data_IF_775171732266
#
_entry.id   IF_775171732266
#
_cell.length_a   1.000
_cell.length_b   1.000
_cell.length_c   1.000
_cell.angle_alpha   90.00
_cell.angle_beta   90.00
_cell.angle_gamma   90.00
#
_symmetry.space_group_name_H-M   'P 1'
#
loop_
_entity.id
_entity.type
_entity.pdbx_description
1 polymer ?
#
# COMPACT_ATOMS: atom_id res chain seq x y z
N UNK A 1 30.26 -11.94 33.21
CA UNK A 1 29.62 -13.37 32.56
C UNK A 1 28.86 -13.12 31.26
N UNK A 2 28.86 -13.03 30.26
CA UNK A 2 28.19 -12.67 29.01
C UNK A 2 27.67 -14.05 28.75
N UNK A 3 26.58 -13.86 28.77
CA UNK A 3 26.03 -15.12 27.68
C UNK A 3 25.38 -14.75 26.47
N UNK A 4 26.11 -15.43 25.12
CA UNK A 4 25.73 -15.44 23.74
C UNK A 4 24.52 -15.90 23.16
N UNK A 5 23.44 -15.18 22.94
CA UNK A 5 22.85 -15.72 22.37
C UNK A 5 22.60 -15.62 20.49
N UNK A 6 22.67 -17.01 20.54
CA UNK A 6 22.10 -18.04 18.77
C UNK A 6 22.52 -17.08 17.68
N UNK A 7 23.07 -17.41 17.10
CA UNK A 7 23.88 -17.19 15.15
C UNK A 7 23.28 -18.17 14.55
N UNK A 8 21.87 -18.68 15.07
CA UNK A 8 20.95 -19.80 14.15
C UNK A 8 20.38 -19.18 12.63
N UNK A 9 20.00 -18.15 12.79
CA UNK A 9 19.07 -17.93 11.95
C UNK A 9 19.55 -17.63 10.18
N UNK A 10 20.76 -17.04 10.67
CA UNK A 10 21.30 -16.56 8.80
C UNK A 10 21.87 -17.62 8.35
N UNK A 11 21.71 -19.14 8.80
CA UNK A 11 22.64 -19.95 8.25
C UNK A 11 21.69 -20.85 7.56
N UNK A 12 20.46 -21.18 8.40
CA UNK A 12 19.37 -21.73 7.21
C UNK A 12 18.94 -20.93 6.07
N UNK A 13 18.97 -19.88 6.03
CA UNK A 13 18.20 -19.19 5.07
C UNK A 13 19.74 -19.39 3.53
N UNK A 14 20.68 -19.29 3.87
CA UNK A 14 22.10 -19.16 3.23
C UNK A 14 21.58 -20.77 2.59
N UNK A 15 21.13 -21.83 3.34
CA UNK A 15 21.26 -23.12 2.56
C UNK A 15 20.28 -23.84 1.96
N UNK A 16 19.30 -22.55 2.73
CA UNK A 16 18.14 -22.97 1.26
C UNK A 16 18.50 -22.28 -0.50
N UNK A 17 19.02 -21.14 -0.13
CA UNK A 17 19.46 -20.50 -1.12
C UNK A 17 20.34 -21.65 -1.88
N UNK A 18 21.36 -22.11 -1.76
CA UNK A 18 22.44 -23.08 -2.30
C UNK A 18 21.86 -24.24 -2.76
N UNK A 19 20.59 -24.64 -2.02
CA UNK A 19 20.40 -25.95 -2.95
C UNK A 19 19.58 -26.29 -3.99
N UNK A 20 18.72 -24.60 -4.21
CA UNK A 20 17.95 -24.84 -5.60
C UNK A 20 19.32 -24.38 -6.97
N UNK A 21 20.22 -24.25 -6.58
CA UNK A 21 21.53 -23.88 -7.43
C UNK A 21 22.27 -25.12 -8.18
N UNK A 22 22.10 -26.21 -7.35
CA UNK A 22 22.86 -27.30 -7.68
C UNK A 22 22.12 -28.99 -7.97
N UNK A 23 20.44 -28.68 -8.45
CA UNK A 23 19.60 -29.68 -9.11
C UNK A 23 19.33 -29.50 -10.29
N UNK A 24 20.07 -28.77 -11.26
CA UNK A 24 19.44 -28.15 -12.52
C UNK A 24 19.19 -29.11 -13.38
N UNK A 25 18.15 -28.45 -13.92
CA UNK A 25 17.60 -28.96 -15.26
C UNK A 25 16.23 -28.26 -16.14
N UNK A 26 16.76 -27.67 -17.43
CA UNK A 26 16.29 -27.20 -18.79
C UNK A 26 15.04 -26.43 -18.39
N UNK A 27 15.14 -25.14 -18.72
CA UNK A 27 13.72 -24.35 -19.29
C UNK A 27 14.64 -22.87 -20.05
N UNK A 28 15.34 -23.16 -21.08
CA UNK A 28 15.96 -22.40 -22.07
C UNK A 28 14.92 -21.67 -22.88
N UNK A 29 14.11 -20.79 -22.31
CA UNK A 29 12.74 -19.90 -23.13
C UNK A 29 13.16 -18.30 -22.46
N UNK A 30 13.85 -17.80 -23.02
CA UNK A 30 13.30 -16.28 -22.53
C UNK A 30 14.02 -15.28 -21.54
N UNK A 31 15.20 -15.59 -21.19
CA UNK A 31 15.99 -15.03 -20.48
C UNK A 31 16.35 -13.31 -21.33
N UNK A 32 15.28 -13.01 -21.58
CA UNK A 32 14.95 -11.49 -21.87
C UNK A 32 14.67 -10.62 -20.70
N UNK A 33 15.89 -9.64 -20.26
CA UNK A 33 15.89 -8.88 -18.81
C UNK A 33 15.60 -9.99 -17.36
N UNK A 34 16.65 -10.88 -17.01
CA UNK A 34 16.65 -11.04 -15.70
C UNK A 34 16.98 -9.57 -14.80
N UNK A 35 15.73 -9.11 -14.28
CA UNK A 35 15.75 -8.15 -13.49
C UNK A 35 16.97 -8.53 -12.33
N UNK A 36 17.82 -7.66 -11.59
CA UNK A 36 18.41 -7.91 -10.92
C UNK A 36 17.35 -8.72 -9.40
N UNK A 37 18.24 -9.63 -8.60
CA UNK A 37 17.32 -10.20 -7.52
C UNK A 37 16.86 -9.13 -7.01
N UNK A 38 17.68 -8.29 -6.13
CA UNK A 38 17.29 -7.50 -5.80
C UNK A 38 15.81 -6.18 -6.39
N UNK A 39 16.29 -5.69 -7.63
CA UNK A 39 14.85 -5.64 -8.27
C UNK A 39 13.17 -6.31 -8.33
N UNK A 40 13.54 -7.43 -8.09
CA UNK A 40 12.31 -8.45 -8.16
C UNK A 40 11.81 -8.44 -6.69
N UNK A 41 12.68 -8.54 -5.86
CA UNK A 41 12.58 -8.02 -4.39
C UNK A 41 11.80 -6.93 -3.81
N UNK A 42 12.53 -5.43 -4.70
CA UNK A 42 12.07 -4.11 -4.49
C UNK A 42 10.54 -3.77 -5.46
N UNK A 43 10.25 -4.93 -6.51
CA UNK A 43 8.94 -5.11 -6.92
C UNK A 43 7.87 -5.67 -6.05
N UNK A 44 8.49 -6.43 -5.29
CA UNK A 44 7.75 -7.45 -4.62
C UNK A 44 7.16 -6.61 -2.99
N UNK A 45 7.77 -5.64 -2.91
CA UNK A 45 8.34 -5.07 -1.60
C UNK A 45 6.97 -3.83 -1.71
N UNK A 46 7.12 -3.04 -2.97
CA UNK A 46 6.27 -2.01 -3.39
C UNK A 46 4.49 -2.66 -4.01
N UNK A 47 4.40 -4.08 -4.68
CA UNK A 47 3.14 -4.57 -4.60
C UNK A 47 2.57 -4.86 -3.20
N UNK A 48 3.50 -5.29 -2.00
CA UNK A 48 2.97 -5.39 -0.83
C UNK A 48 2.64 -4.57 -0.12
N UNK A 49 3.16 -3.54 -0.17
CA UNK A 49 2.74 -2.02 0.10
C UNK A 49 1.97 -1.44 -0.36
N UNK A 50 1.41 -1.54 -1.83
CA UNK A 50 0.44 -1.65 -2.07
C UNK A 50 -1.18 -1.73 -1.71
N UNK A 51 -1.12 -3.03 -1.56
CA UNK A 51 -1.99 -3.92 -0.98
C UNK A 51 -2.03 -4.01 0.11
N UNK A 52 -1.37 -3.72 1.07
CA UNK A 52 -1.35 -3.14 2.46
C UNK A 52 -1.98 -1.73 2.69
N UNK A 53 -1.63 -0.59 1.90
CA UNK A 53 -1.86 0.81 1.82
C UNK A 53 -3.30 0.49 1.32
N UNK A 54 -4.12 -0.05 0.28
CA UNK A 54 -5.08 -0.12 -0.05
C UNK A 54 -6.06 -0.90 1.16
N UNK A 55 -5.78 -1.82 1.54
CA UNK A 55 -6.70 -2.04 2.69
C UNK A 55 -6.63 -1.67 3.97
N UNK A 56 -5.76 -0.70 4.53
CA UNK A 56 -5.80 -0.12 5.67
C UNK A 56 -6.97 1.23 5.19
N UNK A 57 -6.50 1.66 3.92
CA UNK A 57 -7.66 2.97 3.53
C UNK A 57 -9.00 2.53 3.68
N UNK A 58 -9.35 1.18 3.18
CA UNK A 58 -10.82 0.73 2.78
C UNK A 58 -11.18 0.45 4.12
N UNK A 59 -10.68 -0.18 5.44
CA UNK A 59 -10.73 -0.22 6.42
C UNK A 59 -11.02 1.18 7.11
N UNK A 60 -10.35 2.38 7.06
CA UNK A 60 -10.59 3.78 7.42
C UNK A 60 -12.04 3.92 7.30
N UNK A 61 -11.81 4.24 5.58
CA UNK A 61 -13.46 4.70 5.17
C UNK A 61 -14.43 3.86 5.39
N UNK A 62 -14.23 2.28 5.82
CA UNK A 62 -15.23 1.57 6.29
C UNK A 62 -15.39 1.80 7.43
N UNK A 63 -14.93 2.13 8.45
CA UNK A 63 -15.04 2.33 9.99
C UNK A 63 -16.14 3.97 10.21
N UNK A 64 -16.06 4.94 9.44
CA UNK A 64 -16.41 6.44 9.26
C UNK A 64 -17.72 5.99 8.18
N UNK A 65 -17.46 5.00 7.59
CA UNK A 65 -19.39 5.22 6.59
C UNK A 65 -19.51 3.02 6.43
N UNK A 66 -19.86 2.83 7.83
CA UNK A 66 -20.58 1.26 7.77
C UNK A 66 -21.67 1.24 7.07
N UNK A 67 -22.42 2.53 6.62
CA UNK A 67 -23.45 2.23 6.27
C UNK A 67 -23.60 2.43 4.63
N UNK A 68 -22.65 3.07 4.29
CA UNK A 68 -21.93 3.60 2.72
C UNK A 68 -22.13 1.82 1.79
N UNK A 69 -22.69 1.91 0.38
CA UNK A 69 -22.66 1.25 -0.23
C UNK A 69 -21.08 0.37 -0.48
N UNK A 70 -20.74 -1.28 -0.22
CA UNK A 70 -19.72 -1.53 -0.78
C UNK A 70 -18.74 -1.04 -1.65
N UNK A 71 -19.58 -1.30 -2.91
CA UNK A 71 -19.06 -0.70 -4.05
C UNK A 71 -18.12 0.76 -4.11
N UNK A 72 -19.49 1.79 -3.33
CA UNK A 72 -18.76 3.14 -3.04
C UNK A 72 -16.96 3.16 -2.02
N UNK A 73 -17.33 2.23 -1.47
CA UNK A 73 -16.03 2.64 -0.36
C UNK A 73 -15.07 1.61 -0.76
N UNK A 74 -15.19 1.05 -1.35
CA UNK A 74 -13.49 0.49 -2.30
C UNK A 74 -13.50 1.26 -3.38
N UNK A 75 -14.24 1.91 -4.13
CA UNK A 75 -14.14 3.15 -5.29
C UNK A 75 -13.53 4.08 -4.42
N UNK A 76 -13.91 4.81 -3.16
CA UNK A 76 -13.03 5.88 -2.09
C UNK A 76 -12.38 5.57 -2.13
N UNK A 77 -11.96 4.11 -1.97
CA UNK A 77 -10.70 3.67 -1.44
C UNK A 77 -9.36 3.67 -2.38
N UNK A 78 -10.00 2.85 -2.88
CA UNK A 78 -9.02 2.97 -4.76
C UNK A 78 -8.24 4.50 -4.96
N UNK A 79 -9.55 5.30 -5.08
CA UNK A 79 -9.13 6.76 -5.50
C UNK A 79 -7.86 7.78 -4.72
N UNK A 80 -8.35 7.50 -3.20
CA UNK A 80 -7.32 8.00 -1.98
C UNK A 80 -6.06 7.32 -2.69
N UNK A 81 -5.48 5.64 -2.84
CA UNK A 81 -4.38 4.94 -2.62
C UNK A 81 -3.61 5.98 -4.17
N UNK A 82 -4.89 5.98 -5.30
CA UNK A 82 -3.51 6.02 -6.99
C UNK A 82 -3.46 7.71 -7.07
N UNK A 83 -4.55 8.61 -6.23
CA UNK A 83 -3.82 10.24 -6.35
C UNK A 83 -3.19 10.44 -5.33
N UNK A 84 -2.84 9.84 -3.86
CA UNK A 84 -1.69 9.87 -3.25
C UNK A 84 -0.50 9.66 -4.01
N UNK A 85 -0.51 8.65 -4.78
CA UNK A 85 0.99 7.91 -4.93
C UNK A 85 1.18 8.43 -6.14
N UNK A 86 0.13 9.44 -6.78
CA UNK A 86 0.74 10.26 -7.99
C UNK A 86 1.14 11.35 -7.51
N UNK A 87 0.45 11.67 -6.34
CA UNK A 87 1.67 13.01 -5.64
C UNK A 87 2.35 13.00 -4.58
N UNK A 88 3.24 11.43 -4.86
CA UNK A 88 3.77 11.25 -3.46
C UNK A 88 3.51 11.45 -2.05
N UNK A 89 2.37 11.35 -1.99
CA UNK A 89 1.80 11.48 -0.46
C UNK A 89 1.89 9.98 0.22
N UNK A 90 1.91 9.91 1.47
CA UNK A 90 1.11 8.72 1.90
C UNK A 90 -0.18 8.59 2.11
N UNK A 91 -0.57 7.57 1.50
CA UNK A 91 -2.03 7.31 1.76
C UNK A 91 -2.85 7.80 2.89
N UNK A 92 -2.22 6.99 4.04
CA UNK A 92 -2.64 6.95 5.50
C UNK A 92 -2.66 8.77 5.77
N UNK A 93 -2.05 9.24 5.17
CA UNK A 93 -2.18 11.13 5.37
C UNK A 93 -3.67 11.82 4.71
N UNK A 94 -3.66 11.35 3.17
CA UNK A 94 -4.71 12.03 2.44
C UNK A 94 -5.98 11.12 3.30
N UNK A 95 -5.86 9.83 3.66
CA UNK A 95 -7.27 9.13 4.27
C UNK A 95 -7.33 9.81 5.53
N UNK A 96 -6.65 10.24 6.43
CA UNK A 96 -6.66 10.95 7.55
C UNK A 96 -7.24 12.51 7.49
N UNK A 97 -7.06 13.27 6.12
CA UNK A 97 -7.26 14.48 6.05
C UNK A 97 -8.60 14.30 5.91
N UNK A 98 -9.43 13.68 4.95
CA UNK A 98 -10.44 13.30 4.34
C UNK A 98 -11.32 12.91 5.68
N UNK A 99 -11.21 12.34 6.43
CA UNK A 99 -11.72 11.78 7.60
C UNK A 99 -12.32 13.17 8.70
N UNK A 100 -10.91 13.80 8.43
CA UNK A 100 -10.77 15.19 9.33
C UNK A 100 -12.29 16.10 8.70
N UNK A 101 -12.22 16.29 7.31
CA UNK A 101 -13.19 17.40 6.69
C UNK A 101 -14.19 17.06 6.85
N UNK A 102 -14.47 15.83 6.14
CA UNK A 102 -15.52 15.84 5.60
C UNK A 102 -16.36 14.46 6.67
N UNK A 103 -15.91 13.12 7.02
CA UNK A 103 -15.90 12.25 7.41
C UNK A 103 -16.34 11.09 6.11
N UNK A 104 -15.84 11.21 4.93
CA UNK A 104 -15.71 11.06 4.01
C UNK A 104 -17.19 11.03 3.62
N UNK A 105 -18.11 12.14 3.67
CA UNK A 105 -19.19 12.77 3.28
C UNK A 105 -19.03 13.75 2.05
N UNK A 106 -19.27 13.44 0.60
CA UNK A 106 -18.49 13.34 -0.59
C UNK A 106 -19.88 14.58 -0.74
N UNK A 107 -20.53 15.02 -0.29
CA UNK A 107 -21.65 15.77 -0.58
C UNK A 107 -21.96 17.00 0.52
N UNK A 108 -20.74 17.52 0.64
CA UNK A 108 -20.66 18.55 1.99
C UNK A 108 -20.23 20.14 1.94
N UNK A 109 -20.77 20.74 2.04
CA UNK A 109 -20.34 22.44 1.89
C UNK A 109 -20.19 22.72 3.33
N UNK A 110 -19.24 23.53 3.73
CA UNK A 110 -19.24 24.02 4.84
C UNK A 110 -19.66 25.50 4.73
N UNK A 111 -19.91 26.11 5.91
CA UNK A 111 -20.00 27.42 6.05
C UNK A 111 -19.46 28.50 5.35
N UNK A 112 -18.12 28.30 5.03
CA UNK A 112 -16.95 29.20 4.84
C UNK A 112 -16.75 29.14 3.45
N UNK A 113 -17.73 27.68 2.84
CA UNK A 113 -18.00 27.81 1.15
C UNK A 113 -17.15 26.43 0.59
N UNK A 114 -16.61 25.81 1.48
CA UNK A 114 -15.68 24.50 1.45
C UNK A 114 -16.55 23.45 1.04
N UNK A 115 -15.99 22.62 -0.07
CA UNK A 115 -16.97 21.44 -0.50
C UNK A 115 -16.26 20.27 -0.36
N UNK A 116 -17.29 19.03 -0.53
CA UNK A 116 -16.36 17.32 -1.16
C UNK A 116 -15.95 16.79 0.42
N UNK A 117 -14.84 16.16 -0.26
CA UNK A 117 -14.21 14.62 0.64
C UNK A 117 -13.33 15.76 1.27
N UNK A 118 -12.14 16.92 1.08
CA UNK A 118 -11.45 17.31 1.57
C UNK A 118 -11.89 18.60 1.66
N UNK A 119 -12.74 19.45 1.72
CA UNK A 119 -13.33 20.79 2.39
C UNK A 119 -12.59 21.63 1.06
N UNK A 120 -12.35 21.60 -0.37
CA UNK A 120 -11.54 22.56 -0.98
C UNK A 120 -12.34 23.89 -1.22
N UNK A 121 -11.51 24.93 -0.77
CA UNK A 121 -12.25 25.94 -1.38
C UNK A 121 -12.44 26.27 -2.47
N UNK A 122 -13.37 26.86 -3.60
CA UNK A 122 -13.39 27.24 -4.97
C UNK A 122 -12.57 28.87 -4.67
N UNK A 123 -11.60 28.53 -5.57
CA UNK A 123 -11.04 30.25 -5.73
C UNK A 123 -12.42 31.41 -6.30
N UNK A 124 -12.58 32.23 -5.49
CA UNK A 124 -13.61 33.52 -5.43
C UNK A 124 -13.17 34.96 -6.13
#
# INVERSE_FOLDING_TARGET
MRTKIKKEGKRVVVFIGLLCALLGGTGLNSIDSATSPTEDWMRAQAIARAELDYERVLEIVSRHRPTAADGWRRTLATAIVEEARAERIDPLLVAAIVAKESSFMARVVSHAGAVGLMQLRPWV
#
